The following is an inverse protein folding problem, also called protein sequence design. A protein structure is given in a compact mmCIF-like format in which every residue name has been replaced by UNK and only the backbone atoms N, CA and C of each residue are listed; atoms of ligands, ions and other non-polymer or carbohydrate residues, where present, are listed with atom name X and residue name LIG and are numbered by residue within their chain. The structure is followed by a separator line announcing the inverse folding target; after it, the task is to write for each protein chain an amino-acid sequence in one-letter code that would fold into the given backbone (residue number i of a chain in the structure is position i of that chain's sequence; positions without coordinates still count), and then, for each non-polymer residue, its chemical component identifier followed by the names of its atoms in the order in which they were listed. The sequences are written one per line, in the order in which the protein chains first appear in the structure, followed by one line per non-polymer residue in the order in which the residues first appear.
data_IF_093860386270
#
_entry.id   IF_093860386270
#
_cell.length_a   1.000
_cell.length_b   1.000
_cell.length_c   1.000
_cell.angle_alpha   90.00
_cell.angle_beta   90.00
_cell.angle_gamma   90.00
#
_symmetry.space_group_name_H-M   'P 1'
#
loop_
_entity.id
_entity.type
_entity.pdbx_description
1 polymer ?
#
# COMPACT_ATOMS: atom_id res chain seq x y z
N UNK A 1 -18.98 -14.77 16.59
CA UNK A 1 -17.74 -14.02 16.49
C UNK A 1 -17.62 -13.69 15.26
N UNK A 2 -17.58 -12.29 15.11
CA UNK A 2 -17.35 -11.89 13.50
C UNK A 2 -15.97 -12.01 13.75
N UNK A 3 -15.61 -12.78 12.16
CA UNK A 3 -14.32 -12.59 11.93
C UNK A 3 -13.03 -11.40 11.88
N UNK A 4 -12.24 -11.12 12.15
CA UNK A 4 -11.61 -9.67 12.07
C UNK A 4 -11.52 -9.76 10.50
N UNK A 5 -12.04 -8.39 10.25
CA UNK A 5 -11.87 -7.98 8.82
C UNK A 5 -10.91 -7.06 8.83
N UNK A 6 -10.04 -7.42 7.64
CA UNK A 6 -8.64 -7.17 7.24
C UNK A 6 -8.58 -6.64 5.82
N UNK A 7 -8.98 -5.74 5.24
CA UNK A 7 -9.15 -4.62 4.34
C UNK A 7 -8.14 -5.21 3.68
N UNK A 8 -8.33 -5.55 1.83
CA UNK A 8 -7.12 -5.60 0.73
C UNK A 8 -5.96 -6.44 1.39
N UNK A 9 -5.79 -7.49 2.63
CA UNK A 9 -4.60 -8.59 2.98
C UNK A 9 -3.84 -8.72 1.92
N UNK A 10 -4.52 -9.32 0.47
CA UNK A 10 -3.66 -10.03 -0.71
C UNK A 10 -2.79 -8.76 -1.16
N UNK A 11 -3.11 -7.40 -1.02
CA UNK A 11 -2.20 -6.71 -1.21
C UNK A 11 -1.53 -6.73 -0.22
N UNK A 12 -1.43 -6.43 0.76
CA UNK A 12 0.04 -6.19 2.14
C UNK A 12 0.72 -7.44 2.13
N UNK A 13 -0.10 -8.91 1.88
CA UNK A 13 1.05 -9.89 1.34
C UNK A 13 1.95 -9.49 0.31
N UNK A 14 1.43 -9.35 -0.49
CA UNK A 14 2.14 -9.25 -1.96
C UNK A 14 3.52 -7.93 -1.57
N UNK A 15 3.01 -6.84 -1.16
CA UNK A 15 3.77 -6.09 -0.72
C UNK A 15 5.02 -6.32 0.31
N UNK A 16 4.28 -7.15 1.20
CA UNK A 16 5.71 -7.15 2.33
C UNK A 16 6.97 -8.05 1.44
N UNK A 17 6.31 -8.84 0.42
CA UNK A 17 6.99 -10.10 -0.35
C UNK A 17 8.46 -9.19 -1.16
N UNK A 18 7.94 -7.99 -1.49
CA UNK A 18 8.90 -6.81 -1.91
C UNK A 18 9.16 -5.93 -1.39
N UNK A 19 9.39 -6.14 -0.27
CA UNK A 19 10.39 -5.41 0.62
C UNK A 19 9.53 -4.19 1.68
N UNK A 20 8.04 -4.15 1.10
CA UNK A 20 7.30 -3.18 1.96
C UNK A 20 7.78 -3.63 3.54
N UNK A 21 7.03 -2.60 4.57
CA UNK A 21 7.12 -2.72 5.87
C UNK A 21 5.67 -2.16 6.40
N UNK A 22 4.79 -3.39 7.06
CA UNK A 22 3.59 -2.64 7.91
C UNK A 22 4.13 -1.42 8.71
N UNK A 23 3.37 -0.45 9.27
CA UNK A 23 3.23 0.30 10.13
C UNK A 23 3.37 -0.07 11.55
N UNK A 24 3.98 0.49 12.63
CA UNK A 24 4.15 -0.17 13.95
C UNK A 24 2.34 -0.09 14.55
N UNK A 25 2.13 1.10 14.55
CA UNK A 25 0.80 0.85 15.03
C UNK A 25 -0.67 0.01 14.22
N UNK A 26 -0.43 0.13 12.60
CA UNK A 26 -1.27 -0.11 11.93
C UNK A 26 -0.51 -1.23 11.09
N UNK A 27 -0.25 -2.17 11.07
CA UNK A 27 0.67 -3.22 10.03
C UNK A 27 0.29 -3.45 9.15
N UNK A 28 -1.24 -3.97 9.32
CA UNK A 28 -1.73 -4.74 8.58
C UNK A 28 -2.74 -3.51 7.39
N UNK A 29 -2.69 -2.35 7.38
CA UNK A 29 -3.37 -1.20 7.01
C UNK A 29 -2.71 -0.43 6.59
N UNK A 30 -1.61 -0.21 6.81
CA UNK A 30 -0.53 0.88 6.44
C UNK A 30 0.51 0.21 5.92
N UNK A 31 1.21 0.07 4.94
CA UNK A 31 2.52 -0.41 4.56
C UNK A 31 3.49 1.05 4.27
N UNK A 32 4.78 0.67 4.42
CA UNK A 32 6.04 1.85 3.89
C UNK A 32 6.99 1.58 3.30
N UNK A 33 7.47 1.73 2.80
CA UNK A 33 8.58 1.19 1.62
C UNK A 33 9.66 2.73 1.72
N UNK A 34 11.41 2.02 2.14
CA UNK A 34 12.59 2.36 2.27
C UNK A 34 12.19 3.75 0.89
N UNK A 35 11.90 3.86 0.18
CA UNK A 35 11.63 4.52 -0.80
C UNK A 35 11.22 6.24 -0.60
N UNK A 36 10.31 6.17 0.71
CA UNK A 36 9.34 6.87 0.83
C UNK A 36 7.96 6.86 0.72
N UNK A 37 7.67 5.51 -0.43
CA UNK A 37 6.51 5.34 -0.98
C UNK A 37 5.53 4.90 0.35
N UNK A 38 3.97 5.51 0.50
CA UNK A 38 3.37 4.30 1.12
C UNK A 38 1.95 4.53 0.93
N UNK A 39 1.49 3.07 1.28
CA UNK A 39 0.32 2.98 0.50
C UNK A 39 -0.58 2.15 1.95
N UNK A 40 -1.86 2.73 2.08
CA UNK A 40 -3.08 2.18 2.92
C UNK A 40 -4.26 2.31 2.62
N UNK A 41 -4.76 1.37 3.51
CA UNK A 41 -6.10 1.09 3.60
C UNK A 41 -7.10 2.20 4.17
N UNK A 42 -8.14 3.06 3.56
CA UNK A 42 -8.59 3.56 3.39
C UNK A 42 -10.45 3.16 4.53
N UNK A 43 -10.37 4.18 5.32
CA UNK A 43 -12.23 3.54 6.02
C UNK A 43 -12.60 1.56 5.88
N UNK A 44 -13.60 1.33 5.74
CA UNK A 44 -14.37 -0.08 6.10
C UNK A 44 -14.62 -0.53 5.07
N UNK A 45 -14.73 -0.23 3.61
CA UNK A 45 -15.18 -0.68 2.37
C UNK A 45 -14.22 -1.27 1.79
N UNK A 46 -12.83 -1.56 1.39
CA UNK A 46 -11.86 -2.02 1.13
C UNK A 46 -10.83 -0.73 0.02
N UNK A 47 -11.48 0.51 0.22
CA UNK A 47 -10.82 1.73 -0.60
C UNK A 47 -9.37 1.92 0.37
N UNK A 48 -8.59 2.54 -0.72
CA UNK A 48 -6.83 2.01 -0.44
C UNK A 48 -6.20 3.62 -1.39
N UNK A 49 -5.33 3.68 -0.34
CA UNK A 49 -3.95 4.94 -1.57
C UNK A 49 -2.87 4.54 -1.06
N UNK A 50 -2.33 5.27 -2.20
CA UNK A 50 -0.78 5.71 -2.37
C UNK A 50 -0.19 7.06 -2.40
N UNK A 51 0.35 7.27 -1.47
CA UNK A 51 1.38 8.38 -1.24
C UNK A 51 2.52 8.12 -2.02
N UNK A 52 2.92 8.61 -3.25
CA UNK A 52 4.22 8.22 -4.20
C UNK A 52 5.50 9.41 -3.32
N UNK A 53 6.84 9.07 -3.76
CA UNK A 53 7.91 9.85 -3.02
C UNK A 53 7.96 11.08 -3.75
N UNK A 54 7.46 11.49 -4.57
CA UNK A 54 7.38 12.84 -5.48
C UNK A 54 5.64 13.45 -5.42
N UNK A 55 5.62 13.38 -4.19
CA UNK A 55 4.06 13.88 -3.74
C UNK A 55 2.89 13.68 -4.25
N UNK A 56 2.48 13.05 -5.44
CA UNK A 56 1.99 12.10 -6.46
C UNK A 56 0.77 11.28 -5.37
N UNK A 57 -0.45 11.92 -5.28
CA UNK A 57 -1.58 10.86 -4.39
C UNK A 57 -2.37 10.05 -5.22
N UNK A 58 -2.41 8.84 -5.31
CA UNK A 58 -3.23 7.82 -6.25
C UNK A 58 -4.27 7.11 -5.17
N UNK A 59 -5.81 7.26 -5.83
CA UNK A 59 -6.97 6.86 -4.59
C UNK A 59 -7.09 5.50 -5.47
N UNK A 60 -7.33 4.57 -4.92
CA UNK A 60 -7.92 3.17 -5.27
C UNK A 60 -9.42 2.67 -4.74
N UNK A 61 -10.73 2.92 -5.48
CA UNK A 61 -11.95 2.78 -5.28
C UNK A 61 -11.93 1.08 -4.48
N UNK A 62 -12.52 0.63 -4.25
CA UNK A 62 -12.65 -0.56 -3.51
C UNK A 62 -12.95 -1.67 -4.49
N UNK A 63 -13.16 -1.57 -5.97
CA UNK A 63 -13.32 -1.98 -7.09
C UNK A 63 -12.43 -2.02 -7.90
N UNK A 64 -10.99 -1.29 -7.56
CA UNK A 64 -10.24 -1.43 -8.35
C UNK A 64 -9.23 -2.75 -7.98
N UNK A 65 -8.94 -3.98 -8.60
CA UNK A 65 -8.48 -5.02 -8.62
C UNK A 65 -7.04 -5.13 -8.06
N UNK A 66 -6.60 -5.67 -7.28
CA UNK A 66 -5.30 -5.98 -6.03
C UNK A 66 -4.07 -5.96 -6.84
N UNK A 67 -4.29 -6.77 -8.58
CA UNK A 67 -3.15 -6.31 -9.30
C UNK A 67 -2.69 -4.81 -9.60
N UNK A 68 -3.89 -4.32 -9.63
CA UNK A 68 -3.63 -2.72 -10.32
C UNK A 68 -2.60 -1.94 -9.29
N UNK A 69 -3.68 -2.22 -8.09
CA UNK A 69 -2.64 -1.46 -6.53
C UNK A 69 -1.47 -2.09 -6.11
N UNK A 70 -1.32 -3.26 -6.42
CA UNK A 70 0.14 -3.85 -6.12
C UNK A 70 1.27 -3.15 -7.15
N UNK A 71 0.89 -3.23 -8.41
CA UNK A 71 1.98 -2.36 -9.94
C UNK A 71 1.96 -1.00 -9.31
N UNK A 72 0.80 -0.50 -9.34
CA UNK A 72 1.51 1.16 -8.80
C UNK A 72 1.91 1.28 -7.55
N UNK A 73 1.59 0.53 -6.36
CA UNK A 73 2.88 0.31 -5.53
C UNK A 73 4.17 0.42 -5.61
N UNK A 74 4.65 -0.97 -6.38
CA UNK A 74 5.83 -1.67 -7.11
C UNK A 74 6.22 -0.41 -7.89
N UNK A 75 5.74 0.22 -8.65
CA UNK A 75 6.21 1.25 -9.43
C UNK A 75 6.65 2.91 -8.87
N UNK A 76 5.73 2.77 -7.88
CA UNK A 76 5.68 4.24 -7.28
C UNK A 76 7.07 3.43 -6.36
N UNK A 77 7.53 2.87 -5.53
CA UNK A 77 9.13 2.65 -4.88
C UNK A 77 9.91 2.01 -5.77
N UNK A 78 9.77 2.02 -6.91
CA UNK A 78 11.21 1.82 -8.08
C UNK A 78 11.37 3.41 -8.58
N UNK A 79 10.36 4.85 -8.04
CA UNK A 79 10.74 5.83 -8.67
C UNK A 79 11.70 7.03 -7.53
N UNK A 80 12.00 6.46 -6.41
CA UNK A 80 12.79 6.84 -5.43
C UNK A 80 14.08 6.42 -5.86
N UNK A 81 14.99 7.53 -6.92
CA UNK A 81 16.54 7.07 -7.00
C UNK A 81 17.02 7.49 -5.87
N UNK A 82 18.10 6.75 -5.49
CA UNK A 82 18.79 6.61 -4.26
C UNK A 82 20.03 7.52 -4.69
N UNK A 83 20.09 8.57 -3.39
CA UNK A 83 21.00 9.73 -3.17
C UNK A 83 22.19 9.17 -3.72
N UNK A 84 22.40 10.01 -4.97
CA UNK A 84 23.94 9.97 -5.78
C UNK A 84 25.39 10.63 -4.59
#
# INVERSE_FOLDING_TARGET
MAADWWGRLDVVEALEENGWIGDADMPLSILRHPSGAVWAVVGGTDDSGLDCPGGAVIQFPSDVPSAVIIAACLAAARTAEPPR
#
